data_IF_470744587146
#
_entry.id   IF_470744587146
#
_cell.length_a   1.000
_cell.length_b   1.000
_cell.length_c   1.000
_cell.angle_alpha   90.00
_cell.angle_beta   90.00
_cell.angle_gamma   90.00
#
_symmetry.space_group_name_H-M   'P 1'
#
loop_
_entity.id
_entity.type
_entity.pdbx_description
1 polymer ?
#
# COMPACT_ATOMS: atom_id res chain seq x y z
N UNK A 1 46.57 32.85 13.77
CA UNK A 1 46.81 31.35 13.02
C UNK A 1 45.35 30.32 13.39
N UNK A 2 44.82 30.20 12.51
CA UNK A 2 43.35 29.70 12.09
C UNK A 2 44.06 27.76 11.81
N UNK A 3 43.90 27.06 12.52
CA UNK A 3 43.89 25.33 12.05
C UNK A 3 42.38 25.32 11.44
N UNK A 4 43.00 24.75 10.11
CA UNK A 4 41.47 24.34 9.15
C UNK A 4 41.41 22.31 9.61
N UNK A 5 40.27 22.20 9.96
CA UNK A 5 40.00 20.77 10.04
C UNK A 5 39.55 20.79 8.72
N UNK A 6 39.72 19.24 8.52
CA UNK A 6 39.29 18.70 6.95
C UNK A 6 37.80 18.18 7.05
N UNK A 7 36.94 18.16 6.22
CA UNK A 7 35.85 17.81 5.86
C UNK A 7 36.04 16.80 5.50
N UNK A 8 35.66 15.26 6.62
CA UNK A 8 34.27 14.13 6.34
C UNK A 8 33.88 13.59 5.63
N UNK A 9 34.14 13.39 4.32
CA UNK A 9 32.69 13.34 3.03
C UNK A 9 32.97 11.67 3.43
N UNK A 10 31.56 11.28 3.83
CA UNK A 10 31.05 9.81 3.88
C UNK A 10 30.32 9.24 2.96
N UNK A 11 31.47 8.86 1.63
CA UNK A 11 30.68 8.16 0.83
C UNK A 11 29.76 7.32 0.94
N UNK A 12 28.58 7.61 0.59
CA UNK A 12 27.26 6.42 0.44
C UNK A 12 27.74 5.21 0.02
N UNK A 13 27.91 3.89 0.11
CA UNK A 13 28.49 2.88 -0.39
C UNK A 13 26.63 2.22 -1.04
N UNK A 14 27.01 2.43 -2.13
CA UNK A 14 25.92 2.14 -3.06
C UNK A 14 25.64 0.47 -3.27
N UNK A 15 25.06 -0.25 -2.54
CA UNK A 15 24.79 -1.79 -2.62
C UNK A 15 24.78 -2.34 -4.15
N UNK A 16 25.21 -2.83 -4.70
CA UNK A 16 24.81 -3.41 -6.29
C UNK A 16 24.08 -4.44 -6.44
N UNK A 17 22.96 -4.74 -7.12
CA UNK A 17 22.47 -6.06 -7.60
C UNK A 17 23.33 -7.39 -7.65
N UNK A 18 25.20 -7.14 -7.90
CA UNK A 18 25.73 -7.95 -8.29
C UNK A 18 26.30 -8.38 -6.66
N UNK A 19 26.46 -7.32 -6.01
CA UNK A 19 26.69 -7.17 -4.19
C UNK A 19 25.89 -7.78 -3.25
N UNK A 20 24.58 -7.98 -3.45
CA UNK A 20 23.56 -7.78 -3.08
C UNK A 20 23.78 -9.89 -3.26
N UNK A 21 24.03 -10.50 -4.53
CA UNK A 21 23.70 -12.04 -4.98
C UNK A 21 25.01 -12.31 -4.35
N UNK A 22 26.16 -11.94 -4.40
CA UNK A 22 27.25 -12.20 -3.84
C UNK A 22 27.45 -12.62 -2.23
N UNK A 23 27.20 -12.11 -1.38
CA UNK A 23 26.70 -11.73 0.03
C UNK A 23 25.38 -12.98 0.23
N UNK A 24 24.44 -13.30 -0.60
CA UNK A 24 23.49 -14.07 -0.29
C UNK A 24 23.85 -15.76 -0.90
N UNK A 25 25.36 -15.59 -1.70
CA UNK A 25 25.85 -16.97 -1.89
C UNK A 25 27.21 -17.30 -1.04
N UNK A 26 27.50 -16.16 -0.19
CA UNK A 26 28.66 -15.83 0.77
C UNK A 26 27.92 -17.10 2.21
N UNK A 27 26.44 -16.36 2.23
CA UNK A 27 25.87 -16.79 3.59
C UNK A 27 26.04 -18.58 3.56
N UNK A 28 25.36 -18.78 2.09
CA UNK A 28 24.87 -20.45 2.16
C UNK A 28 26.22 -21.32 2.48
N UNK A 29 27.55 -21.17 2.23
CA UNK A 29 28.76 -21.43 2.26
C UNK A 29 29.10 -21.72 3.51
N UNK A 30 28.96 -20.87 4.21
CA UNK A 30 29.79 -20.83 5.72
C UNK A 30 29.49 -21.30 6.83
N UNK A 31 27.86 -22.34 6.34
CA UNK A 31 27.25 -22.83 7.35
C UNK A 31 27.94 -24.15 7.98
N UNK A 32 28.78 -24.84 6.72
CA UNK A 32 29.74 -25.86 6.80
C UNK A 32 30.61 -25.85 8.03
N UNK A 33 31.38 -25.08 8.33
CA UNK A 33 32.55 -24.54 8.80
C UNK A 33 32.93 -23.83 10.30
N UNK A 34 31.82 -24.07 10.99
CA UNK A 34 31.73 -24.33 12.29
C UNK A 34 32.49 -22.61 13.21
N UNK A 35 32.12 -21.51 12.42
CA UNK A 35 31.56 -20.47 12.88
C UNK A 35 30.40 -20.13 14.00
N UNK A 36 31.11 -19.43 15.25
CA UNK A 36 30.37 -19.29 16.40
C UNK A 36 28.65 -18.62 15.43
N UNK A 37 28.06 -19.96 16.78
CA UNK A 37 26.85 -19.50 15.96
C UNK A 37 25.99 -18.45 16.39
N UNK A 38 25.83 -17.24 15.22
CA UNK A 38 25.44 -16.10 14.85
C UNK A 38 24.06 -16.06 16.09
N UNK A 39 23.68 -15.18 16.93
CA UNK A 39 22.11 -14.81 16.81
C UNK A 39 21.23 -15.19 16.06
N UNK A 40 19.80 -15.97 16.23
CA UNK A 40 18.84 -15.83 15.35
C UNK A 40 18.60 -14.55 14.60
N UNK A 41 18.86 -14.47 13.62
CA UNK A 41 18.24 -13.59 12.80
C UNK A 41 16.93 -13.35 13.25
N UNK A 42 16.86 -11.60 13.69
CA UNK A 42 15.55 -11.41 13.91
C UNK A 42 14.85 -11.68 13.02
N UNK A 43 13.18 -12.49 13.52
CA UNK A 43 12.52 -13.04 12.39
C UNK A 43 12.07 -11.63 11.48
N UNK A 44 12.35 -11.75 9.80
CA UNK A 44 11.66 -11.04 9.01
C UNK A 44 10.52 -11.10 9.24
N UNK A 45 9.86 -9.63 9.74
CA UNK A 45 8.28 -9.42 9.95
C UNK A 45 7.92 -10.15 8.46
N UNK A 46 6.98 -11.26 8.39
CA UNK A 46 6.69 -11.46 7.05
C UNK A 46 5.57 -11.00 6.80
N UNK A 47 4.80 -10.16 5.10
CA UNK A 47 3.93 -9.95 5.04
C UNK A 47 2.82 -10.84 5.01
N UNK A 48 1.64 -10.34 5.39
CA UNK A 48 0.42 -11.19 6.02
C UNK A 48 -0.30 -10.70 4.49
N UNK A 49 -0.79 -11.62 3.60
CA UNK A 49 -2.15 -11.58 3.10
C UNK A 49 -3.33 -12.52 3.00
N UNK A 50 -4.42 -11.64 3.10
CA UNK A 50 -5.66 -12.60 3.13
C UNK A 50 -6.26 -13.00 1.65
N UNK A 51 -7.12 -14.16 1.54
CA UNK A 51 -7.62 -14.23 0.26
C UNK A 51 -8.94 -14.46 0.21
N UNK A 52 -10.38 -14.10 0.27
CA UNK A 52 -11.39 -14.38 0.57
C UNK A 52 -11.95 -14.52 -0.85
N UNK A 53 -12.46 -15.70 -1.26
CA UNK A 53 -13.60 -16.16 -2.39
C UNK A 53 -14.77 -16.16 -2.20
N UNK A 54 -15.60 -15.55 -2.79
CA UNK A 54 -17.09 -15.63 -3.08
C UNK A 54 -17.56 -16.00 -4.46
N UNK A 55 -17.72 -17.35 -4.79
CA UNK A 55 -18.62 -17.39 -6.33
C UNK A 55 -19.90 -16.41 -6.62
N UNK A 56 -20.61 -16.03 -5.35
CA UNK A 56 -21.55 -15.36 -5.71
C UNK A 56 -21.31 -14.26 -5.81
N UNK A 57 -20.32 -13.51 -5.17
CA UNK A 57 -20.05 -11.72 -5.56
C UNK A 57 -20.03 -11.61 -7.27
N UNK A 58 -20.38 -12.25 -8.19
CA UNK A 58 -21.10 -12.06 -9.70
C UNK A 58 -22.17 -12.42 -10.04
N UNK A 59 -22.97 -12.21 -10.04
CA UNK A 59 -24.37 -12.13 -10.27
C UNK A 59 -24.18 -13.02 -11.84
N UNK A 60 -25.51 -13.44 -12.02
CA UNK A 60 -25.43 -14.30 -13.53
C UNK A 60 -25.67 -13.28 -14.78
N UNK A 61 -26.05 -12.03 -14.55
CA UNK A 61 -25.41 -11.07 -15.39
C UNK A 61 -24.47 -10.69 -15.38
N UNK A 62 -23.28 -10.69 -14.72
CA UNK A 62 -21.81 -10.24 -14.57
C UNK A 62 -22.24 -9.18 -13.67
N UNK A 63 -23.32 -8.87 -13.36
CA UNK A 63 -23.39 -7.48 -11.84
C UNK A 63 -22.39 -7.63 -10.84
N UNK A 64 -22.08 -7.19 -10.21
CA UNK A 64 -21.48 -7.46 -9.09
C UNK A 64 -22.82 -7.18 -7.83
N UNK A 65 -22.72 -8.10 -7.06
CA UNK A 65 -23.67 -8.15 -6.05
C UNK A 65 -23.21 -7.50 -4.39
N UNK A 66 -23.78 -6.27 -3.86
CA UNK A 66 -22.35 -5.33 -3.12
C UNK A 66 -22.98 -5.79 -1.89
N UNK A 67 -23.78 -6.82 -1.56
CA UNK A 67 -24.16 -6.76 -0.63
C UNK A 67 -23.38 -8.07 0.11
N UNK A 68 -22.91 -9.30 -1.10
CA UNK A 68 -21.59 -9.94 -1.09
C UNK A 68 -20.55 -9.75 -1.10
N UNK A 69 -20.13 -8.15 -1.80
CA UNK A 69 -18.82 -7.87 -1.30
C UNK A 69 -18.47 -7.27 -0.35
N UNK A 70 -19.58 -6.48 -0.02
CA UNK A 70 -19.14 -6.37 1.37
C UNK A 70 -18.54 -7.03 2.72
N UNK A 71 -19.49 -7.57 2.37
CA UNK A 71 -19.47 -9.25 3.60
C UNK A 71 -17.68 -9.76 3.22
N UNK A 72 -17.28 -9.99 1.52
CA UNK A 72 -15.87 -10.39 1.77
C UNK A 72 -15.05 -9.04 2.32
N UNK A 73 -15.32 -8.07 2.15
CA UNK A 73 -14.54 -7.11 2.38
C UNK A 73 -14.33 -7.31 3.89
N UNK A 74 -15.79 -7.04 4.63
CA UNK A 74 -15.63 -7.75 6.15
C UNK A 74 -14.76 -8.70 6.71
N UNK A 75 -14.71 -9.75 6.06
CA UNK A 75 -14.06 -11.01 6.19
C UNK A 75 -12.96 -11.18 6.21
N UNK A 76 -12.32 -10.40 5.12
CA UNK A 76 -10.77 -9.92 4.83
C UNK A 76 -10.19 -8.88 5.78
N UNK A 77 -11.16 -8.35 6.62
CA UNK A 77 -10.74 -6.83 7.06
C UNK A 77 -10.51 -7.87 8.69
N UNK A 78 -11.51 -8.52 9.12
CA UNK A 78 -11.47 -8.82 10.85
C UNK A 78 -10.79 -10.40 10.25
N UNK A 79 -10.30 -10.98 9.22
CA UNK A 79 -8.89 -11.96 9.09
C UNK A 79 -7.91 -11.36 9.26
N UNK A 80 -7.77 -10.29 8.53
CA UNK A 80 -6.29 -9.22 8.19
C UNK A 80 -6.24 -9.34 9.27
N UNK A 81 -6.77 -8.37 10.67
CA UNK A 81 -6.29 -7.44 11.92
C UNK A 81 -6.56 -8.68 12.90
N UNK A 82 -7.70 -9.69 13.29
CA UNK A 82 -7.84 -10.15 14.12
C UNK A 82 -8.73 -10.09 14.68
N UNK A 83 -9.84 -9.17 14.72
CA UNK A 83 -10.91 -8.73 15.67
C UNK A 83 -11.90 -9.51 15.42
N UNK A 84 -13.04 -9.39 16.24
CA UNK A 84 -14.22 -10.05 16.63
C UNK A 84 -15.70 -9.61 14.99
N UNK A 85 -15.29 -7.97 14.83
CA UNK A 85 -16.22 -7.76 13.96
C UNK A 85 -15.85 -6.74 12.72
N UNK A 86 -16.34 -6.33 12.02
CA UNK A 86 -15.44 -5.37 10.80
C UNK A 86 -15.26 -4.14 11.68
N UNK A 87 -16.16 -3.67 12.41
CA UNK A 87 -15.96 -1.79 12.95
C UNK A 87 -14.92 -2.01 13.85
N UNK A 88 -14.33 -2.85 14.91
CA UNK A 88 -13.10 -3.33 15.70
C UNK A 88 -11.92 -3.25 14.74
N UNK A 89 -11.83 -3.77 13.47
CA UNK A 89 -10.82 -3.80 12.64
C UNK A 89 -10.93 -2.64 12.01
N UNK A 90 -11.23 -1.69 11.69
CA UNK A 90 -11.18 -0.55 10.75
C UNK A 90 -10.83 0.08 12.10
N UNK A 91 -11.44 0.67 13.36
CA UNK A 91 -10.90 0.97 14.39
C UNK A 91 -9.42 1.07 15.19
N UNK A 92 -8.85 -0.04 14.50
CA UNK A 92 -7.71 0.09 14.61
C UNK A 92 -6.38 0.40 13.88
N UNK A 93 -7.37 0.99 12.39
CA UNK A 93 -6.49 1.05 11.51
C UNK A 93 -6.83 3.26 11.29
N UNK A 94 -8.18 3.23 11.85
CA UNK A 94 -8.60 4.81 11.55
C UNK A 94 -9.43 5.15 12.49
N UNK A 95 -9.10 6.57 13.07
CA UNK A 95 -9.67 7.11 14.17
C UNK A 95 -10.81 8.00 13.94
N UNK A 96 -11.94 8.13 14.43
CA UNK A 96 -13.12 8.89 14.30
C UNK A 96 -12.77 11.14 13.99
N UNK A 97 -11.68 11.43 14.14
CA UNK A 97 -11.14 12.76 13.67
C UNK A 97 -9.96 12.39 12.37
N UNK A 98 -9.54 11.41 12.00
CA UNK A 98 -8.83 11.20 10.60
C UNK A 98 -9.80 12.09 9.63
N UNK A 99 -8.66 12.22 8.83
CA UNK A 99 -9.41 12.55 7.45
C UNK A 99 -8.90 11.66 6.74
N UNK A 100 -9.46 10.90 5.87
CA UNK A 100 -9.39 9.62 5.18
C UNK A 100 -9.69 10.06 3.71
N UNK A 101 -8.82 9.30 2.79
CA UNK A 101 -8.76 9.98 1.15
C UNK A 101 -8.67 7.72 0.50
N UNK A 102 -9.74 7.72 0.77
CA UNK A 102 -10.02 5.91 -0.28
C UNK A 102 -9.32 6.50 -1.55
N UNK A 103 -8.18 6.11 -1.93
CA UNK A 103 -7.76 5.66 -3.12
C UNK A 103 -7.52 4.95 -4.20
N UNK A 104 -8.92 5.38 -4.87
CA UNK A 104 -9.90 3.92 -5.64
C UNK A 104 -8.75 4.13 -6.97
N UNK A 105 -8.95 3.53 -7.76
CA UNK A 105 -8.54 3.03 -9.54
C UNK A 105 -9.58 3.23 -10.78
N UNK A 106 -9.62 4.48 -11.51
CA UNK A 106 -10.30 4.35 -12.43
C UNK A 106 -9.82 4.18 -14.04
N UNK A 107 -9.12 3.15 -13.88
CA UNK A 107 -8.68 2.44 -15.29
C UNK A 107 -9.98 1.37 -15.89
N UNK A 108 -10.34 1.63 -16.91
CA UNK A 108 -11.66 1.94 -17.36
C UNK A 108 -11.74 -0.23 -17.37
N UNK A 109 -10.55 -1.13 -17.76
CA UNK A 109 -10.61 -2.38 -17.65
C UNK A 109 -10.88 -3.13 -16.42
N UNK A 110 -10.90 -2.26 -15.64
CA UNK A 110 -11.00 -3.50 -14.34
C UNK A 110 -10.86 -2.28 -13.28
N UNK A 111 -12.15 -0.98 -13.20
CA UNK A 111 -12.25 -0.09 -12.04
C UNK A 111 -12.03 -0.94 -10.66
N UNK A 112 -11.23 0.09 -9.77
CA UNK A 112 -12.47 -0.34 -8.23
C UNK A 112 -13.86 0.14 -8.37
N UNK A 113 -14.86 -1.00 -7.96
CA UNK A 113 -16.37 -1.44 -7.75
C UNK A 113 -16.83 0.07 -6.90
N UNK A 114 -17.74 0.84 -7.31
CA UNK A 114 -18.55 1.73 -6.57
C UNK A 114 -18.70 1.11 -5.34
N UNK A 115 -19.26 0.17 -5.51
CA UNK A 115 -19.92 -0.68 -4.20
C UNK A 115 -19.13 -1.18 -3.05
N UNK A 116 -17.93 -1.25 -3.56
CA UNK A 116 -16.68 -1.48 -2.83
C UNK A 116 -15.91 -0.07 -2.31
N UNK A 117 -16.40 1.27 -2.68
CA UNK A 117 -15.95 2.39 -2.04
C UNK A 117 -17.21 2.26 -1.07
N UNK A 118 -18.46 2.15 -1.60
CA UNK A 118 -19.02 2.34 -0.75
C UNK A 118 -19.18 1.46 0.63
N UNK A 119 -18.63 0.25 0.49
CA UNK A 119 -18.70 -0.55 1.66
C UNK A 119 -17.43 0.07 2.55
N UNK A 120 -16.53 0.91 1.71
CA UNK A 120 -15.83 0.94 2.87
C UNK A 120 -16.06 2.37 3.80
N UNK A 121 -16.41 3.18 2.91
CA UNK A 121 -17.21 4.57 3.19
C UNK A 121 -18.26 4.38 4.30
N UNK A 122 -18.89 3.10 4.24
CA UNK A 122 -19.84 2.75 5.48
C UNK A 122 -18.69 2.49 6.66
N UNK A 123 -18.12 1.67 6.56
CA UNK A 123 -17.42 1.38 7.90
C UNK A 123 -16.95 2.29 8.55
N UNK A 124 -15.94 3.28 7.72
CA UNK A 124 -15.88 4.61 8.10
C UNK A 124 -16.45 5.47 8.61
N UNK A 125 -17.91 5.52 8.49
CA UNK A 125 -18.59 6.09 9.16
C UNK A 125 -19.34 5.37 10.59
N UNK A 126 -19.10 4.03 10.50
CA UNK A 126 -19.53 3.31 11.31
C UNK A 126 -18.42 3.49 12.52
N UNK A 127 -17.16 3.40 11.91
CA UNK A 127 -16.24 4.17 13.31
C UNK A 127 -16.52 5.85 13.40
N UNK A 128 -16.94 6.40 13.16
CA UNK A 128 -17.54 7.75 13.57
C UNK A 128 -16.64 8.83 13.16
N UNK A 129 -15.89 8.45 11.98
CA UNK A 129 -15.36 9.27 10.50
C UNK A 129 -16.79 10.54 10.33
N UNK A 130 -16.15 11.74 10.19
CA UNK A 130 -17.16 12.61 9.63
C UNK A 130 -17.32 12.63 8.16
N UNK A 131 -18.38 12.32 7.86
CA UNK A 131 -18.74 11.80 6.26
C UNK A 131 -18.02 13.22 5.32
N UNK A 132 -17.84 14.37 5.88
CA UNK A 132 -16.85 15.62 5.19
C UNK A 132 -15.58 15.49 5.39
N UNK A 133 -14.98 14.83 6.25
CA UNK A 133 -13.46 14.14 6.35
C UNK A 133 -13.63 12.79 5.26
N UNK A 134 -14.31 12.37 4.62
CA UNK A 134 -13.80 11.05 3.67
C UNK A 134 -14.49 11.45 1.87
N UNK A 135 -13.32 10.48 1.26
CA UNK A 135 -13.46 11.05 -0.02
C UNK A 135 -13.04 9.78 -0.86
N UNK A 136 -13.32 9.44 -1.78
CA UNK A 136 -12.69 8.45 -2.58
C UNK A 136 -12.26 9.01 -3.94
N UNK A 137 -11.53 8.97 -4.55
CA UNK A 137 -10.63 9.70 -5.71
C UNK A 137 -10.16 8.62 -6.70
N UNK A 138 -8.97 9.30 -7.52
CA UNK A 138 -8.56 8.11 -8.34
C UNK A 138 -7.39 9.55 -8.79
N UNK A 139 -8.24 10.04 -9.98
CA UNK A 139 -7.19 11.18 -10.28
C UNK A 139 -6.94 12.82 -10.14
N UNK A 140 -8.02 12.65 -9.45
CA UNK A 140 -8.66 14.37 -9.21
C UNK A 140 -7.89 14.55 -7.40
N UNK A 141 -7.16 13.52 -7.21
CA UNK A 141 -6.24 13.57 -5.63
C UNK A 141 -5.71 14.51 -5.31
N UNK A 142 -4.84 15.43 -6.29
CA UNK A 142 -4.13 16.66 -6.28
C UNK A 142 -5.19 17.96 -6.01
N UNK A 143 -6.13 18.16 -6.26
CA UNK A 143 -7.06 18.92 -6.20
C UNK A 143 -8.31 18.33 -4.98
N UNK A 144 -8.05 17.62 -4.83
CA UNK A 144 -9.60 16.95 -3.79
C UNK A 144 -9.08 17.53 -2.39
N UNK A 145 -10.06 18.58 -1.65
CA UNK A 145 -10.09 19.09 -0.28
C UNK A 145 -9.50 18.15 0.40
N UNK A 146 -10.53 16.49 0.69
CA UNK A 146 -9.83 15.89 1.30
C UNK A 146 -8.61 15.27 1.56
N UNK A 147 -8.34 14.64 0.73
CA UNK A 147 -7.18 14.46 -0.08
C UNK A 147 -5.85 14.88 0.47
N UNK A 148 -5.52 16.58 -0.07
CA UNK A 148 -5.27 17.52 0.36
C UNK A 148 -4.70 17.73 2.09
N UNK A 149 -6.19 17.24 2.95
CA UNK A 149 -5.87 17.38 4.41
C UNK A 149 -5.77 16.20 5.05
N UNK A 150 -5.88 14.73 3.80
CA UNK A 150 -5.60 13.61 4.52
C UNK A 150 -4.88 13.25 5.39
N UNK A 151 -4.89 12.62 6.85
CA UNK A 151 -4.20 12.08 7.76
C UNK A 151 -3.96 10.46 7.72
N UNK A 152 -5.68 10.16 7.31
CA UNK A 152 -4.79 8.26 6.50
C UNK A 152 -5.65 8.24 5.24
N UNK A 153 -4.69 7.22 4.59
CA UNK A 153 -4.84 6.92 3.33
C UNK A 153 -5.48 5.41 3.11
N UNK A 154 -6.38 4.79 2.43
CA UNK A 154 -6.65 3.55 2.23
C UNK A 154 -6.58 2.72 0.57
N UNK A 155 -5.56 2.24 0.79
CA UNK A 155 -5.56 2.31 -1.05
C UNK A 155 -5.83 1.18 -1.52
N UNK A 156 -6.89 1.19 -2.68
CA UNK A 156 -7.62 0.09 -3.17
C UNK A 156 -7.86 0.35 -4.66
N UNK A 157 -7.25 -0.70 -5.24
CA UNK A 157 -6.88 -1.51 -6.47
C UNK A 157 -6.86 -2.64 -7.00
N UNK A 158 -7.49 -3.73 -8.17
CA UNK A 158 -7.33 -4.91 -8.51
C UNK A 158 -5.66 -4.98 -8.56
N UNK A 159 -5.07 -5.88 -8.30
CA UNK A 159 -4.13 -7.02 -8.74
C UNK A 159 -4.18 -7.06 -9.92
N UNK A 160 -3.09 -6.55 -10.74
CA UNK A 160 -3.19 -7.48 -11.97
C UNK A 160 -1.98 -7.85 -12.94
N UNK A 161 -1.92 -8.42 -13.47
CA UNK A 161 -0.32 -8.43 -14.79
C UNK A 161 -0.41 -6.97 -15.74
N UNK A 162 0.73 -6.77 -15.76
CA UNK A 162 1.14 -4.85 -16.42
C UNK A 162 2.38 -5.52 -17.40
N UNK A 163 2.35 -5.24 -18.32
CA UNK A 163 2.98 -5.75 -19.57
C UNK A 163 4.54 -4.69 -19.67
N UNK A 164 4.54 -3.83 -18.73
CA UNK A 164 5.81 -2.58 -18.85
C UNK A 164 6.64 -3.33 -17.15
N UNK A 165 5.45 -3.03 -16.17
CA UNK A 165 5.99 -3.35 -14.77
C UNK A 165 5.84 -4.65 -14.19
N UNK A 166 5.48 -5.73 -14.76
CA UNK A 166 5.42 -6.57 -14.54
C UNK A 166 3.98 -6.91 -13.97
N UNK A 167 3.82 -6.14 -12.77
CA UNK A 167 2.64 -6.17 -12.13
C UNK A 167 2.08 -4.40 -11.90
N UNK A 168 0.73 -4.89 -12.06
CA UNK A 168 0.16 -3.51 -11.58
C UNK A 168 -0.75 -3.64 -10.40
N UNK A 169 0.38 -3.08 -9.21
CA UNK A 169 -0.14 -3.49 -7.66
C UNK A 169 -0.30 -2.22 -6.97
N UNK A 170 -0.48 -2.13 -5.66
CA UNK A 170 -1.74 -0.86 -5.14
C UNK A 170 0.04 0.00 -4.92
N UNK A 171 1.34 -0.39 -5.33
CA UNK A 171 2.25 0.71 -5.45
C UNK A 171 1.87 1.69 -6.35
N UNK A 172 1.34 0.59 -7.45
CA UNK A 172 1.08 1.80 -8.63
C UNK A 172 -0.06 2.55 -8.38
N UNK A 173 -0.67 2.14 -7.43
CA UNK A 173 -2.17 3.08 -7.64
C UNK A 173 -1.74 4.28 -7.17
N UNK A 174 -0.42 4.66 -6.28
CA UNK A 174 -0.54 6.02 -6.12
C UNK A 174 0.56 7.43 -7.11
N UNK A 175 0.46 6.88 -8.28
CA UNK A 175 1.19 7.21 -9.54
C UNK A 175 0.42 8.39 -9.86
N UNK A 176 -1.23 8.87 -9.02
CA UNK A 176 -1.54 10.06 -9.34
C UNK A 176 -1.46 11.14 -8.41
N UNK A 177 -0.59 11.04 -7.14
CA UNK A 177 -0.09 11.86 -6.17
C UNK A 177 1.02 12.46 -6.53
N UNK A 178 0.64 12.84 -8.41
CA UNK A 178 2.15 13.03 -9.16
C UNK A 178 1.22 14.19 -10.70
N UNK A 179 1.56 15.56 -10.38
CA UNK A 179 1.03 16.22 -11.60
C UNK A 179 1.54 15.81 -13.00
N UNK A 180 2.57 15.02 -13.17
CA UNK A 180 3.18 14.20 -13.94
C UNK A 180 3.91 12.62 -13.79
N UNK A 181 2.33 11.80 -13.84
CA UNK A 181 2.30 10.29 -13.97
C UNK A 181 3.48 9.89 -14.43
N UNK A 182 3.73 10.12 -15.86
CA UNK A 182 4.07 9.95 -17.05
C UNK A 182 5.49 9.93 -16.61
N UNK A 183 6.27 10.59 -15.41
CA UNK A 183 7.66 10.71 -15.12
C UNK A 183 8.33 9.59 -14.17
N UNK A 184 7.21 8.38 -13.92
CA UNK A 184 7.54 7.46 -12.88
C UNK A 184 7.38 6.07 -13.83
N UNK A 185 7.19 6.24 -15.32
CA UNK A 185 7.39 4.90 -16.29
C UNK A 185 8.85 4.32 -16.60
N UNK A 186 9.56 5.09 -16.72
CA UNK A 186 10.68 4.73 -16.75
C UNK A 186 11.41 3.57 -16.13
N UNK A 187 12.42 3.28 -16.72
CA UNK A 187 12.65 1.72 -16.73
C UNK A 187 12.04 0.86 -16.10
N UNK A 188 11.01 0.09 -16.49
CA UNK A 188 9.66 -0.38 -15.76
C UNK A 188 8.72 0.15 -15.07
N UNK A 189 9.28 1.38 -14.48
CA UNK A 189 8.43 2.33 -13.39
C UNK A 189 9.60 1.66 -12.16
N UNK A 190 11.20 1.57 -12.42
CA UNK A 190 11.53 1.18 -11.08
C UNK A 190 11.58 2.25 -9.65
N UNK A 191 11.45 3.89 -10.57
CA UNK A 191 11.21 4.75 -9.32
C UNK A 191 9.87 5.07 -9.11
N UNK A 192 8.83 4.28 -8.45
CA UNK A 192 7.27 4.62 -8.52
C UNK A 192 7.19 4.49 -6.89
N UNK A 193 8.37 3.44 -6.19
CA UNK A 193 8.25 3.86 -4.96
C UNK A 193 8.31 4.76 -4.18
N UNK A 194 9.19 6.41 -5.14
CA UNK A 194 9.64 7.62 -4.59
C UNK A 194 8.06 8.10 -4.24
N UNK A 195 6.79 8.36 -5.07
CA UNK A 195 5.78 8.66 -4.81
C UNK A 195 4.98 8.54 -3.57
N UNK A 196 5.68 7.34 -2.29
CA UNK A 196 5.42 6.94 -1.19
C UNK A 196 6.28 7.57 -0.63
N UNK A 197 7.06 8.45 -0.53
CA UNK A 197 7.90 9.61 0.31
C UNK A 197 7.17 10.77 0.29
N UNK A 198 6.30 11.10 -0.87
CA UNK A 198 5.71 12.35 -0.78
C UNK A 198 4.83 12.63 0.37
N UNK A 199 5.04 13.87 0.59
CA UNK A 199 4.55 14.43 2.26
C UNK A 199 2.98 14.12 2.18
N UNK A 200 2.49 14.36 1.17
CA UNK A 200 0.80 13.28 0.77
C UNK A 200 0.23 12.24 1.11
N UNK A 201 1.19 11.66 0.92
CA UNK A 201 1.43 9.89 1.29
C UNK A 201 2.26 9.49 2.00
N UNK A 202 3.37 9.75 2.76
CA UNK A 202 4.58 9.25 3.30
C UNK A 202 3.89 9.11 4.91
N UNK A 203 3.85 8.29 5.54
CA UNK A 203 3.28 7.77 7.08
C UNK A 203 1.63 7.92 6.88
N UNK A 204 1.12 8.00 5.96
CA UNK A 204 -0.23 8.03 6.34
C UNK A 204 -0.80 6.75 5.43
N UNK A 205 -0.71 5.81 4.29
CA UNK A 205 -1.20 4.91 4.21
C UNK A 205 -1.81 3.49 5.40
N UNK A 206 -2.88 3.10 5.71
CA UNK A 206 -3.54 2.65 6.65
C UNK A 206 -3.65 1.58 5.94
N UNK A 207 -4.27 1.37 5.05
CA UNK A 207 -4.63 -0.25 4.14
C UNK A 207 -4.00 -0.26 2.75
N UNK A 208 -3.32 -1.39 2.67
CA UNK A 208 -3.04 -1.92 1.21
C UNK A 208 -4.04 -2.76 0.82
#
# INVERSE_FOLDING_TARGET
MAKNQPEVTTMKTIITRRDFLRIGAAATVGGLLGLPRTTPAEAIARSRVILIRNKDVIGASGSIRAEVLEQMMDQAMTTLIGTPDPVSAWEQLVKAEDVVGIKSNAWYQLPTPRSLEAAIHGRLLQVGVKKENMAADDRGVLSNPVFQRATALINTRPMRTHYWSGLGTLLKNYIMFTPRPSDYHDNACENLGALWHFPQVKGKTRLN
#
